data_IF_512285858815
#
_entry.id   IF_512285858815
#
_cell.length_a   1.000
_cell.length_b   1.000
_cell.length_c   1.000
_cell.angle_alpha   90.00
_cell.angle_beta   90.00
_cell.angle_gamma   90.00
#
_symmetry.space_group_name_H-M   'P 1'
#
loop_
_entity.id
_entity.type
_entity.pdbx_description
1 polymer ?
#
# COMPACT_ATOMS: atom_id res chain seq x y z
N UNK A 1 -31.39 11.11 5.03
CA UNK A 1 -30.52 10.36 4.37
C UNK A 1 -30.85 9.16 4.36
N UNK A 2 -30.52 8.64 3.06
CA UNK A 2 -30.77 7.06 2.99
C UNK A 2 -29.64 6.51 3.66
N UNK A 3 -29.51 5.31 4.63
CA UNK A 3 -28.64 4.75 5.12
C UNK A 3 -27.59 4.21 4.39
N UNK A 4 -27.63 3.29 3.25
CA UNK A 4 -26.89 3.31 2.02
C UNK A 4 -26.27 4.29 2.02
N UNK A 5 -26.29 5.99 1.96
CA UNK A 5 -25.22 6.69 1.57
C UNK A 5 -23.72 6.89 2.69
N UNK A 6 -24.34 6.90 3.87
CA UNK A 6 -23.44 6.59 5.00
C UNK A 6 -22.64 5.47 5.01
N UNK A 7 -23.13 4.25 4.76
CA UNK A 7 -22.45 3.17 4.38
C UNK A 7 -21.08 3.16 3.76
N UNK A 8 -21.70 3.48 2.27
CA UNK A 8 -20.37 3.65 1.09
C UNK A 8 -19.46 4.83 2.06
N UNK A 9 -20.10 5.67 2.37
CA UNK A 9 -19.08 7.10 2.74
C UNK A 9 -17.46 5.98 3.59
N UNK A 10 -18.43 5.44 4.69
CA UNK A 10 -17.40 5.27 5.38
C UNK A 10 -16.39 3.76 5.26
N UNK A 11 -16.87 3.12 4.05
CA UNK A 11 -15.95 1.87 3.21
C UNK A 11 -14.99 2.97 2.39
N UNK A 12 -15.41 4.01 1.84
CA UNK A 12 -14.20 5.09 1.27
C UNK A 12 -13.50 5.34 2.00
N UNK A 13 -13.57 5.91 3.14
CA UNK A 13 -12.57 6.62 4.20
C UNK A 13 -11.59 5.41 4.48
N UNK A 14 -12.35 4.08 5.03
CA UNK A 14 -11.71 2.98 5.23
C UNK A 14 -10.81 2.49 4.52
N UNK A 15 -11.21 2.49 2.84
CA UNK A 15 -10.27 2.48 1.58
C UNK A 15 -9.23 3.56 1.60
N UNK A 16 -9.49 4.69 1.86
CA UNK A 16 -8.02 6.12 1.61
C UNK A 16 -7.44 5.49 2.66
N UNK A 17 -7.70 5.21 4.25
CA UNK A 17 -7.06 5.09 5.04
C UNK A 17 -6.41 4.21 5.30
N UNK A 18 -6.28 2.83 4.36
CA UNK A 18 -6.08 1.93 4.78
C UNK A 18 -4.73 1.93 3.23
N UNK A 19 -5.10 2.76 2.13
CA UNK A 19 -4.20 2.45 1.13
C UNK A 19 -2.65 3.75 1.70
N UNK A 20 -3.18 4.99 2.29
CA UNK A 20 -2.12 5.88 2.66
C UNK A 20 -1.24 4.98 3.59
N UNK A 21 -2.02 3.98 5.08
CA UNK A 21 -1.36 3.45 5.72
C UNK A 21 -0.36 2.69 5.22
N UNK A 22 -0.49 1.67 4.19
CA UNK A 22 -0.15 0.92 3.61
C UNK A 22 1.40 1.35 2.79
N UNK A 23 1.10 2.61 1.89
CA UNK A 23 2.13 3.36 1.92
C UNK A 23 3.33 3.96 2.92
N UNK A 24 3.02 4.30 4.11
CA UNK A 24 3.47 4.76 4.96
C UNK A 24 4.48 3.61 5.76
N UNK A 25 3.43 3.03 5.97
CA UNK A 25 4.66 1.57 6.35
C UNK A 25 5.63 0.98 5.52
N UNK A 26 5.05 1.03 4.42
CA UNK A 26 6.33 0.78 3.25
C UNK A 26 7.59 1.88 3.07
N UNK A 27 7.66 2.68 3.69
CA UNK A 27 8.25 4.21 3.00
C UNK A 27 9.02 3.68 4.35
N UNK A 28 8.07 3.44 5.85
CA UNK A 28 8.77 3.75 7.32
C UNK A 28 9.81 2.15 6.90
N UNK A 29 9.34 0.59 6.69
CA UNK A 29 10.22 -0.38 5.91
C UNK A 29 11.71 -0.13 5.48
N UNK A 30 11.46 0.90 4.30
CA UNK A 30 12.48 1.41 3.16
C UNK A 30 13.15 2.37 3.52
N UNK A 31 13.08 3.08 4.88
CA UNK A 31 13.71 4.17 5.78
C UNK A 31 14.07 3.60 7.18
N UNK A 32 13.41 2.92 8.18
CA UNK A 32 14.09 2.47 9.80
C UNK A 32 14.83 1.34 9.31
N UNK A 33 14.22 0.41 8.22
CA UNK A 33 14.31 -1.18 8.68
C UNK A 33 15.71 -1.26 7.50
N UNK A 34 15.65 -0.65 6.45
CA UNK A 34 16.68 -1.17 4.99
C UNK A 34 18.16 -1.72 6.11
N UNK A 35 18.81 -1.88 6.69
CA UNK A 35 19.93 -2.44 7.05
C UNK A 35 19.55 -3.78 7.50
N UNK A 36 18.30 -4.13 8.13
CA UNK A 36 17.75 -5.35 8.77
C UNK A 36 16.84 -5.82 7.50
N UNK A 37 16.66 -5.63 6.77
CA UNK A 37 16.32 -6.53 5.26
C UNK A 37 16.99 -6.05 3.91
N UNK A 38 18.37 -6.03 4.46
CA UNK A 38 19.61 -6.09 3.19
C UNK A 38 19.01 -5.37 1.98
N UNK A 39 18.66 -4.00 2.18
CA UNK A 39 18.51 -2.64 1.09
C UNK A 39 17.26 -2.29 1.31
N UNK A 40 17.05 -1.15 0.31
CA UNK A 40 15.67 -0.62 -0.32
C UNK A 40 15.39 -1.29 -0.94
N UNK A 41 13.92 -1.02 -1.04
CA UNK A 41 13.07 -1.51 -2.38
C UNK A 41 13.76 -1.09 -3.46
N UNK A 42 14.45 0.31 -3.74
CA UNK A 42 15.22 0.61 -5.01
C UNK A 42 16.34 -0.38 -5.26
N UNK A 43 17.00 -0.57 -4.33
CA UNK A 43 18.31 -1.52 -4.39
C UNK A 43 17.39 -2.77 -5.29
N UNK A 44 16.57 -3.74 -4.52
CA UNK A 44 15.72 -4.29 -4.82
C UNK A 44 15.57 -4.57 -6.38
N UNK A 45 15.10 -3.42 -6.98
CA UNK A 45 14.31 -3.29 -8.06
C UNK A 45 15.59 -3.33 -9.09
N UNK A 46 16.84 -2.44 -8.50
CA UNK A 46 17.54 -2.68 -9.94
C UNK A 46 18.51 -3.90 -9.64
N UNK A 47 18.54 -4.94 -8.88
CA UNK A 47 18.65 -6.28 -9.12
C UNK A 47 17.65 -7.07 -10.33
N UNK A 48 16.32 -6.81 -10.06
CA UNK A 48 15.34 -7.49 -10.38
C UNK A 48 15.75 -7.05 -11.95
N UNK A 49 15.67 -5.68 -12.54
CA UNK A 49 15.99 -5.23 -14.39
C UNK A 49 17.29 -5.66 -14.20
N UNK A 50 18.21 -5.79 -13.53
CA UNK A 50 19.11 -6.61 -14.02
C UNK A 50 19.21 -7.79 -14.46
N UNK A 51 18.57 -8.95 -13.34
CA UNK A 51 18.14 -10.32 -13.49
C UNK A 51 17.34 -10.77 -14.61
N UNK A 52 16.42 -9.83 -14.94
CA UNK A 52 15.12 -10.37 -15.84
C UNK A 52 15.49 -9.56 -17.20
N UNK A 53 16.00 -8.49 -16.83
CA UNK A 53 16.38 -7.44 -18.63
C UNK A 53 18.11 -7.73 -18.74
N UNK A 54 18.93 -7.48 -18.09
CA UNK A 54 20.40 -7.36 -18.38
C UNK A 54 20.17 -6.03 -18.24
N UNK A 55 19.52 -5.09 -17.88
CA UNK A 55 19.73 -3.81 -17.47
C UNK A 55 20.80 -3.02 -16.23
N UNK A 56 21.99 -2.34 -16.87
CA UNK A 56 22.75 -2.16 -15.43
C UNK A 56 22.28 -0.37 -15.52
N UNK A 57 21.35 -0.55 -14.08
CA UNK A 57 20.57 0.86 -14.00
C UNK A 57 21.29 1.13 -12.59
N UNK A 58 21.45 2.50 -11.73
CA UNK A 58 21.94 3.01 -10.56
C UNK A 58 20.62 3.19 -10.49
N UNK A 59 20.40 3.44 -8.57
CA UNK A 59 19.28 2.96 -7.85
C UNK A 59 18.78 4.56 -8.60
N UNK A 60 19.44 5.61 -8.87
CA UNK A 60 18.54 6.71 -8.98
C UNK A 60 18.22 7.10 -10.43
N UNK A 61 18.04 5.88 -11.08
CA UNK A 61 17.89 6.13 -12.66
C UNK A 61 16.17 6.33 -12.47
N UNK A 62 15.74 7.36 -13.82
CA UNK A 62 14.51 7.60 -13.85
C UNK A 62 13.47 6.31 -14.09
N UNK A 63 13.72 5.49 -14.55
CA UNK A 63 13.53 3.59 -14.65
C UNK A 63 12.84 3.38 -12.93
N UNK A 64 14.17 3.29 -12.33
CA UNK A 64 13.89 2.84 -11.35
C UNK A 64 12.74 3.43 -10.14
N UNK A 65 12.53 5.02 -10.26
CA UNK A 65 11.74 5.68 -9.79
C UNK A 65 10.51 5.14 -10.18
N UNK A 66 10.19 5.55 -11.27
CA UNK A 66 8.65 4.92 -12.28
C UNK A 66 8.04 3.63 -11.74
N UNK A 67 9.64 2.60 -11.75
CA UNK A 67 8.63 1.00 -11.32
C UNK A 67 8.63 1.01 -9.57
N UNK A 68 9.33 1.77 -8.88
CA UNK A 68 8.78 1.73 -7.33
C UNK A 68 7.56 2.86 -6.92
N UNK A 69 7.51 4.05 -8.09
CA UNK A 69 5.88 4.47 -7.86
C UNK A 69 4.89 3.67 -8.10
N UNK A 70 5.27 2.64 -9.11
CA UNK A 70 4.40 1.54 -9.57
C UNK A 70 4.00 0.28 -8.10
N UNK A 71 5.05 -0.29 -7.93
CA UNK A 71 4.83 -0.64 -6.45
C UNK A 71 3.87 -0.07 -5.37
N UNK A 72 4.04 1.35 -4.67
CA UNK A 72 3.55 1.80 -4.19
C UNK A 72 2.20 2.04 -4.25
N UNK A 73 1.44 2.16 -5.39
CA UNK A 73 0.40 2.32 -6.44
C UNK A 73 -0.23 0.80 -6.13
N UNK A 74 0.35 -0.04 -6.47
CA UNK A 74 -0.39 -1.61 -6.42
C UNK A 74 -0.38 -1.94 -4.51
N UNK A 75 0.20 -1.29 -4.29
CA UNK A 75 0.48 -1.93 -2.27
C UNK A 75 -0.51 -0.97 -1.90
N UNK A 76 -0.56 0.27 -2.14
CA UNK A 76 -1.89 0.99 -1.53
C UNK A 76 -3.16 0.73 -2.15
N UNK A 77 -3.41 0.18 -3.03
CA UNK A 77 -4.65 -0.46 -3.37
C UNK A 77 -5.25 -2.11 -2.75
N UNK A 78 -3.80 -2.40 -2.53
CA UNK A 78 -3.98 -3.62 -1.38
C UNK A 78 -4.59 -2.98 -0.32
N UNK A 79 -3.28 -2.00 0.49
CA UNK A 79 -3.97 -1.17 1.83
C UNK A 79 -5.50 -0.69 1.89
N UNK A 80 -5.72 -0.57 1.02
CA UNK A 80 -7.24 0.20 0.71
C UNK A 80 -8.46 -0.79 0.99
N UNK A 81 -8.16 -1.91 -0.38
CA UNK A 81 -8.80 -3.41 -0.42
C UNK A 81 -8.61 -3.81 1.02
N UNK A 82 -8.02 -3.63 1.99
CA UNK A 82 -7.76 -4.34 3.49
C UNK A 82 -8.43 -3.39 4.17
N UNK A 83 -8.28 -1.91 4.16
CA UNK A 83 -9.13 -0.88 5.18
C UNK A 83 -10.41 -0.93 4.61
N UNK A 84 -10.80 -1.17 3.43
CA UNK A 84 -12.49 -1.07 3.29
C UNK A 84 -12.50 -2.40 3.76
N UNK A 85 -12.19 -3.80 3.45
CA UNK A 85 -12.68 -4.87 3.92
C UNK A 85 -12.40 -4.94 5.64
N UNK A 86 -11.63 -4.74 6.59
CA UNK A 86 -11.62 -4.27 8.26
C UNK A 86 -13.08 -3.13 8.39
N UNK A 87 -12.74 -2.10 7.45
CA UNK A 87 -14.33 -1.34 8.10
C UNK A 87 -15.95 -1.77 8.08
N UNK A 88 -16.16 -2.79 6.78
CA UNK A 88 -16.77 -3.41 6.87
C UNK A 88 -17.21 -4.51 7.90
N UNK A 89 -16.06 -5.15 8.59
CA UNK A 89 -16.36 -6.14 9.49
C UNK A 89 -16.82 -5.15 10.80
N UNK A 90 -16.15 -4.05 11.09
CA UNK A 90 -16.11 -3.31 12.44
C UNK A 90 -17.69 -2.76 12.22
N UNK A 91 -18.16 -2.26 10.94
CA UNK A 91 -19.84 -2.07 10.67
C UNK A 91 -20.50 -2.98 11.04
N UNK A 92 -20.26 -3.99 10.81
CA UNK A 92 -21.03 -5.23 10.54
C UNK A 92 -21.27 -5.67 12.34
N UNK A 93 -20.28 -5.74 13.06
CA UNK A 93 -20.26 -6.06 14.33
C UNK A 93 -20.93 -4.87 15.13
N UNK A 94 -20.42 -3.68 14.98
CA UNK A 94 -21.59 -3.16 15.73
C UNK A 94 -23.04 -2.72 15.56
N UNK A 95 -23.42 -3.62 14.26
CA UNK A 95 -24.72 -3.25 13.90
C UNK A 95 -25.42 -4.86 14.16
N UNK A 96 -24.29 -5.61 14.66
CA UNK A 96 -24.42 -6.90 15.96
C UNK A 96 -25.11 -6.36 17.35
N UNK A 97 -24.25 -5.63 17.34
CA UNK A 97 -24.46 -5.30 18.87
C UNK A 97 -25.56 -4.41 19.17
N UNK A 98 -26.19 -3.77 18.08
CA UNK A 98 -26.85 -2.69 18.70
C UNK A 98 -28.15 -3.59 17.87
N UNK A 99 -28.63 -4.99 17.48
CA UNK A 99 -29.54 -5.05 17.31
C UNK A 99 -29.74 -6.20 18.45
#
# INVERSE_FOLDING_TARGET
>A
MSGKYRLKRYLIVGAVAGGLLAIAVSLLMDTLFADSLNGTWRDAIVSDLHNFFHMNLTVNSPVVFIVFGIILLILSGFGALLGMIFTFFIIRFFSFLKG
#
